data_IF_750841405396
#
_entry.id   IF_750841405396
#
_cell.length_a   1.000
_cell.length_b   1.000
_cell.length_c   1.000
_cell.angle_alpha   90.00
_cell.angle_beta   90.00
_cell.angle_gamma   90.00
#
_symmetry.space_group_name_H-M   'P 1'
#
loop_
_entity.id
_entity.type
_entity.pdbx_description
1 polymer ?
#
# COMPACT_ATOMS: atom_id res chain seq x y z
N UNK A 1 22.75 -0.42 40.50
CA UNK A 1 21.83 -0.40 41.02
C UNK A 1 20.61 -1.08 40.16
N UNK A 2 20.15 -2.48 40.66
CA UNK A 2 19.63 -3.37 39.99
C UNK A 2 17.98 -3.00 40.21
N UNK A 3 17.51 -3.56 39.65
CA UNK A 3 15.67 -3.35 39.27
C UNK A 3 15.17 -4.51 38.15
N UNK A 4 15.39 -4.85 38.74
CA UNK A 4 14.28 -6.18 39.48
C UNK A 4 13.06 -5.92 38.31
N UNK A 5 12.57 -7.49 37.51
CA UNK A 5 11.57 -7.84 36.69
C UNK A 5 10.67 -8.36 37.45
N UNK A 6 9.60 -7.79 37.18
CA UNK A 6 8.28 -8.46 38.13
C UNK A 6 6.96 -9.67 37.06
N UNK A 7 7.77 -10.76 36.78
CA UNK A 7 6.61 -11.36 36.12
C UNK A 7 5.34 -11.67 37.29
N UNK A 8 4.17 -11.49 36.74
CA UNK A 8 2.89 -11.84 37.03
C UNK A 8 2.32 -13.13 35.96
N UNK A 9 2.85 -14.86 36.63
CA UNK A 9 1.65 -15.29 36.27
C UNK A 9 0.32 -15.42 36.75
N UNK A 10 -0.48 -15.54 36.24
CA UNK A 10 -1.99 -16.21 36.98
C UNK A 10 -2.50 -17.52 36.09
N UNK A 11 -2.53 -18.75 36.51
CA UNK A 11 -3.10 -19.68 36.37
C UNK A 11 -4.59 -20.17 36.34
N UNK A 12 -5.17 -20.79 35.16
CA UNK A 12 -6.32 -21.55 35.39
C UNK A 12 -7.51 -21.25 36.48
N UNK A 13 -8.57 -21.56 35.72
CA UNK A 13 -9.84 -22.71 36.32
C UNK A 13 -10.23 -23.21 34.52
N UNK A 14 -10.27 -24.57 34.43
CA UNK A 14 -11.00 -25.31 33.55
C UNK A 14 -12.00 -25.80 34.56
N UNK A 15 -13.68 -25.55 33.93
CA UNK A 15 -14.77 -26.16 34.50
C UNK A 15 -15.57 -27.03 33.32
N UNK A 16 -15.07 -28.28 33.36
CA UNK A 16 -15.72 -29.02 32.44
C UNK A 16 -17.08 -29.40 32.98
N UNK A 17 -18.51 -29.27 32.62
CA UNK A 17 -19.55 -30.17 33.09
C UNK A 17 -19.95 -31.40 31.76
N UNK A 18 -19.76 -32.56 32.15
CA UNK A 18 -20.15 -33.72 31.80
C UNK A 18 -21.73 -33.64 32.03
N UNK A 19 -22.73 -34.07 31.61
CA UNK A 19 -23.68 -35.13 31.37
C UNK A 19 -25.31 -34.50 30.20
N UNK A 20 -25.80 -35.52 29.80
CA UNK A 20 -26.89 -35.94 29.20
C UNK A 20 -27.47 -35.79 27.98
N UNK A 21 -27.01 -37.60 27.69
CA UNK A 21 -27.65 -37.68 26.70
C UNK A 21 -29.13 -38.01 27.02
N UNK A 22 -30.01 -37.56 26.12
CA UNK A 22 -30.66 -38.28 25.35
C UNK A 22 -31.50 -38.20 23.67
N UNK A 23 -32.05 -38.95 23.14
CA UNK A 23 -32.32 -38.65 22.00
C UNK A 23 -33.74 -39.84 22.59
N UNK A 24 -35.15 -40.39 21.25
CA UNK A 24 -35.22 -39.36 20.09
C UNK A 24 -36.49 -39.13 19.96
N UNK A 25 -36.67 -38.02 18.76
CA UNK A 25 -38.01 -37.22 18.55
C UNK A 25 -37.89 -36.84 16.91
N UNK A 26 -38.40 -38.02 16.19
CA UNK A 26 -39.23 -37.25 15.00
C UNK A 26 -39.93 -36.21 14.83
N UNK A 27 -39.42 -34.65 15.24
CA UNK A 27 -41.01 -33.88 14.47
C UNK A 27 -40.49 -32.97 12.97
N UNK A 28 -41.19 -33.33 12.00
CA UNK A 28 -41.08 -32.73 10.66
C UNK A 28 -41.46 -31.10 11.08
N UNK A 29 -40.22 -30.35 11.05
CA UNK A 29 -41.29 -28.92 10.92
C UNK A 29 -40.63 -27.91 9.72
N UNK A 30 -41.54 -27.95 8.71
CA UNK A 30 -41.43 -26.31 7.96
C UNK A 30 -39.87 -26.06 7.63
N UNK A 31 -39.59 -26.05 6.32
CA UNK A 31 -38.72 -25.41 6.16
C UNK A 31 -38.26 -23.83 6.68
N UNK A 32 -37.74 -23.42 7.40
CA UNK A 32 -37.23 -22.15 7.56
C UNK A 32 -36.01 -21.82 6.83
N UNK A 33 -36.18 -21.23 5.57
CA UNK A 33 -35.31 -20.83 5.00
C UNK A 33 -34.38 -20.28 5.34
N UNK A 34 -32.91 -20.68 5.56
CA UNK A 34 -31.65 -19.60 5.99
C UNK A 34 -31.70 -18.75 5.38
N UNK A 35 -31.33 -17.52 6.09
CA UNK A 35 -31.31 -16.39 5.62
C UNK A 35 -29.89 -16.58 4.86
N UNK A 36 -30.05 -16.45 3.59
CA UNK A 36 -29.04 -15.96 2.79
C UNK A 36 -28.28 -14.70 3.00
N UNK A 37 -27.12 -14.99 3.86
CA UNK A 37 -26.71 -13.67 4.95
C UNK A 37 -26.05 -12.91 3.21
N UNK A 38 -26.88 -11.93 3.34
CA UNK A 38 -26.15 -11.13 2.47
C UNK A 38 -24.89 -10.42 2.59
N UNK A 39 -23.62 -11.31 2.77
CA UNK A 39 -22.39 -11.16 3.04
C UNK A 39 -21.81 -10.30 1.70
N UNK A 40 -22.22 -10.64 0.74
CA UNK A 40 -21.73 -10.64 -1.01
C UNK A 40 -21.12 -9.28 -1.06
N UNK A 41 -21.25 -7.84 -0.71
CA UNK A 41 -21.20 -6.77 -1.02
C UNK A 41 -19.41 -5.99 -0.39
N UNK A 42 -19.96 -6.28 0.77
CA UNK A 42 -19.15 -5.33 1.72
C UNK A 42 -17.60 -5.57 2.16
N UNK A 43 -17.33 -7.12 1.55
CA UNK A 43 -15.86 -7.31 1.43
C UNK A 43 -15.00 -6.88 0.26
N UNK A 44 -15.76 -6.44 -0.75
CA UNK A 44 -14.81 -6.67 -2.09
C UNK A 44 -13.74 -5.40 -1.81
N UNK A 45 -14.49 -4.20 -1.16
CA UNK A 45 -13.57 -3.01 -0.86
C UNK A 45 -13.19 -2.89 0.15
N UNK A 46 -12.43 -4.01 1.18
CA UNK A 46 -11.79 -4.03 2.39
C UNK A 46 -10.57 -4.87 2.54
N UNK A 47 -9.49 -4.68 3.05
CA UNK A 47 -8.44 -6.01 2.74
C UNK A 47 -8.43 -6.49 4.67
N UNK A 48 -8.41 -7.72 4.65
CA UNK A 48 -8.42 -8.18 5.19
C UNK A 48 -8.23 -8.39 6.77
N UNK A 49 -7.55 -7.38 6.73
CA UNK A 49 -7.35 -6.15 8.32
C UNK A 49 -8.54 -5.59 8.74
N UNK A 50 -9.40 -5.27 7.89
CA UNK A 50 -10.75 -4.09 7.50
C UNK A 50 -10.36 -2.98 6.96
N UNK A 51 -9.23 -2.55 6.86
CA UNK A 51 -9.15 -1.28 6.44
C UNK A 51 -9.83 -1.14 4.71
N UNK A 52 -9.75 -0.43 4.34
CA UNK A 52 -10.26 0.32 2.95
C UNK A 52 -9.16 0.16 1.84
N UNK A 53 -9.32 -0.83 0.79
CA UNK A 53 -8.97 -1.05 -0.10
C UNK A 53 -8.13 0.17 -1.20
N UNK A 54 -9.30 1.32 -1.24
CA UNK A 54 -9.41 2.51 -1.81
C UNK A 54 -9.90 3.37 -1.16
N UNK A 55 -9.00 4.64 -0.47
CA UNK A 55 -9.10 6.09 0.11
C UNK A 55 -9.98 6.93 -0.70
N UNK A 56 -10.88 7.65 0.34
CA UNK A 56 -11.43 8.61 -0.34
C UNK A 56 -10.26 9.47 -1.59
N UNK A 57 -10.70 10.14 -2.62
CA UNK A 57 -10.16 11.30 -3.34
C UNK A 57 -8.99 12.01 -2.92
N UNK A 58 -8.21 12.41 -2.78
CA UNK A 58 -7.38 13.88 -2.03
C UNK A 58 -6.68 14.82 -2.92
N UNK A 59 -6.38 15.39 -2.82
CA UNK A 59 -6.05 16.98 -3.37
C UNK A 59 -5.45 16.32 -4.90
N UNK A 60 -5.81 17.28 -5.71
CA UNK A 60 -5.59 17.17 -7.31
C UNK A 60 -4.06 17.31 -7.13
N UNK A 61 -3.20 16.80 -8.28
CA UNK A 61 -1.94 17.24 -9.05
C UNK A 61 -2.05 18.76 -9.43
N UNK A 62 -0.82 19.41 -8.74
CA UNK A 62 -0.63 20.61 -9.51
C UNK A 62 0.33 20.85 -9.68
N UNK A 63 0.64 20.82 -11.19
CA UNK A 63 1.63 21.03 -12.28
C UNK A 63 2.13 22.22 -12.55
N UNK A 64 3.36 23.00 -12.10
CA UNK A 64 4.46 22.32 -12.26
C UNK A 64 5.07 21.77 -10.99
N UNK A 65 4.29 22.07 -9.96
CA UNK A 65 5.21 21.63 -8.72
C UNK A 65 4.77 20.19 -8.24
N UNK A 66 3.49 19.56 -8.18
CA UNK A 66 3.37 18.47 -7.89
C UNK A 66 2.52 17.26 -8.89
N UNK A 67 3.06 15.92 -8.76
CA UNK A 67 2.22 15.51 -9.47
C UNK A 67 1.83 13.92 -8.73
N UNK A 68 0.90 13.66 -8.99
CA UNK A 68 0.16 12.34 -7.63
C UNK A 68 0.27 11.04 -8.64
N UNK A 69 0.81 9.92 -8.66
CA UNK A 69 1.28 8.88 -9.40
C UNK A 69 0.62 7.56 -8.17
N UNK A 70 0.08 6.86 -8.69
CA UNK A 70 -0.25 5.50 -8.10
C UNK A 70 1.56 4.67 -7.45
N UNK A 71 1.71 4.37 -6.46
CA UNK A 71 2.74 3.12 -5.82
C UNK A 71 3.51 2.56 -7.17
N UNK A 72 2.55 1.90 -8.28
CA UNK A 72 3.19 1.16 -8.98
C UNK A 72 3.51 0.90 -10.54
N UNK A 73 3.28 3.06 -10.18
CA UNK A 73 4.00 3.62 -11.42
C UNK A 73 5.67 3.85 -10.86
N UNK A 74 6.35 3.40 -9.51
CA UNK A 74 7.48 3.00 -9.85
C UNK A 74 8.08 1.57 -10.10
N UNK A 75 7.17 0.66 -9.73
CA UNK A 75 7.42 -0.91 -10.56
C UNK A 75 6.96 -1.62 -8.60
N UNK A 76 7.30 -2.92 -9.41
CA UNK A 76 6.66 -3.59 -8.15
C UNK A 76 6.95 -3.32 -7.08
N UNK A 77 6.38 -3.63 -5.81
CA UNK A 77 7.18 -3.38 -4.13
C UNK A 77 8.60 -4.06 -3.96
N UNK A 78 8.92 -5.13 -4.34
CA UNK A 78 10.12 -5.61 -4.45
C UNK A 78 11.69 -4.38 -5.27
N UNK A 79 11.01 -3.98 -6.01
CA UNK A 79 11.83 -2.82 -6.46
C UNK A 79 11.68 -1.50 -6.16
N UNK A 80 10.37 -1.04 -6.20
CA UNK A 80 10.30 0.25 -5.15
C UNK A 80 10.36 0.58 -4.07
N UNK A 81 10.42 -0.70 -3.05
CA UNK A 81 10.87 -0.25 -1.36
C UNK A 81 11.63 0.42 -1.20
N UNK A 82 13.05 0.73 -1.91
CA UNK A 82 13.98 1.40 -1.92
C UNK A 82 14.18 2.76 -1.17
N UNK A 83 13.39 3.02 -2.67
CA UNK A 83 12.80 4.58 -2.48
C UNK A 83 11.30 5.48 -1.52
N UNK A 84 10.29 4.16 -1.85
CA UNK A 84 9.12 4.58 -1.75
C UNK A 84 9.03 3.95 0.13
N UNK A 85 9.60 3.20 0.48
CA UNK A 85 9.29 2.36 1.60
C UNK A 85 8.10 0.92 0.89
N UNK A 86 7.53 0.01 1.87
CA UNK A 86 6.73 -0.88 1.55
C UNK A 86 5.17 -0.51 1.08
N UNK A 87 4.77 -1.55 -0.33
CA UNK A 87 3.29 -0.95 -0.50
C UNK A 87 2.27 -1.09 0.59
N UNK A 88 2.39 -1.34 1.77
CA UNK A 88 0.92 -1.21 2.51
C UNK A 88 1.10 -0.09 3.26
N UNK A 89 0.37 0.05 4.02
CA UNK A 89 -0.02 0.91 4.86
C UNK A 89 1.10 1.73 5.74
N UNK A 90 1.44 3.06 5.76
CA UNK A 90 2.26 3.54 5.98
C UNK A 90 2.50 3.78 7.53
N UNK A 91 0.89 3.63 8.32
CA UNK A 91 0.29 3.92 9.67
C UNK A 91 0.20 2.94 10.16
N UNK A 92 0.68 1.48 9.63
CA UNK A 92 0.29 0.11 10.06
C UNK A 92 1.52 -0.10 10.56
N UNK A 93 1.79 -1.40 11.51
CA UNK A 93 2.89 -1.67 11.95
C UNK A 93 3.91 -2.78 11.78
N UNK A 94 2.97 -3.54 10.71
CA UNK A 94 3.44 -4.58 9.97
C UNK A 94 2.67 -5.39 8.42
N UNK A 95 2.33 -4.20 8.08
CA UNK A 95 1.45 -4.71 6.47
C UNK A 95 0.43 -5.92 7.08
N UNK A 96 -0.43 -6.12 5.80
CA UNK A 96 -1.19 -7.19 5.99
C UNK A 96 -0.85 -8.36 4.87
N UNK A 97 -1.02 -9.21 5.23
CA UNK A 97 -0.64 -10.54 4.66
C UNK A 97 -1.28 -11.59 3.76
N UNK A 98 -2.66 -11.03 3.57
CA UNK A 98 -3.37 -11.70 2.91
C UNK A 98 -3.00 -10.85 1.46
N UNK A 99 -2.92 -12.30 0.14
CA UNK A 99 -2.86 -12.57 -1.17
C UNK A 99 -3.74 -11.74 -1.92
N UNK A 100 -5.11 -11.15 -1.38
CA UNK A 100 -5.99 -10.24 -2.00
C UNK A 100 -6.02 -9.14 -1.28
N UNK A 101 -5.00 -8.83 -0.40
CA UNK A 101 -4.80 -7.18 0.20
C UNK A 101 -4.30 -6.05 -0.90
N UNK A 102 -4.66 -4.89 -0.92
CA UNK A 102 -4.37 -3.81 -1.47
C UNK A 102 -4.31 -2.46 -1.10
N UNK A 103 -3.58 -1.87 -1.64
CA UNK A 103 -3.26 -0.59 -0.80
C UNK A 103 -3.08 0.22 -1.98
N UNK A 104 -4.44 1.56 -1.76
CA UNK A 104 -4.12 3.02 -2.28
C UNK A 104 -3.07 3.75 -1.84
N UNK A 105 -1.76 3.38 -2.05
CA UNK A 105 -0.82 4.69 -1.33
C UNK A 105 -0.48 5.07 -2.55
N UNK A 106 -0.13 6.82 -2.85
CA UNK A 106 -0.30 7.55 -3.31
C UNK A 106 1.06 8.29 -3.80
N UNK A 107 1.69 8.10 -4.74
CA UNK A 107 3.39 8.69 -4.50
C UNK A 107 3.46 10.37 -5.09
N UNK A 108 3.06 11.23 -4.40
CA UNK A 108 3.90 12.94 -4.62
C UNK A 108 4.95 13.00 -5.05
N UNK A 109 5.53 12.83 -6.66
CA UNK A 109 6.82 13.49 -7.10
C UNK A 109 6.37 15.63 -7.37
N UNK A 110 7.23 15.81 -6.92
CA UNK A 110 7.44 17.48 -5.73
C UNK A 110 8.50 18.02 -6.75
N UNK A 111 8.45 19.49 -6.94
CA UNK A 111 9.59 20.23 -7.81
C UNK A 111 9.44 21.65 -7.56
N UNK A 112 10.32 22.33 -6.72
CA UNK A 112 10.26 23.73 -6.70
C UNK A 112 9.12 24.12 -5.28
N UNK A 113 9.06 23.00 -4.32
CA UNK A 113 8.17 23.24 -3.33
C UNK A 113 9.56 22.44 -2.55
N UNK A 114 9.20 23.39 -1.18
CA UNK A 114 9.61 22.38 0.12
C UNK A 114 8.98 21.10 0.86
N UNK A 115 9.91 20.36 1.09
CA UNK A 115 9.05 18.80 1.69
C UNK A 115 8.02 18.86 2.75
N UNK A 116 7.99 20.34 3.48
CA UNK A 116 7.43 20.74 4.29
C UNK A 116 5.53 21.13 4.21
N UNK A 117 6.19 22.10 3.08
CA UNK A 117 4.65 22.67 2.28
C UNK A 117 4.25 21.58 1.46
N UNK A 118 4.42 20.36 0.85
CA UNK A 118 3.91 19.15 -0.06
C UNK A 118 3.24 18.28 1.58
N UNK A 119 4.13 17.96 2.08
CA UNK A 119 3.57 17.43 3.46
C UNK A 119 2.10 17.99 4.45
N UNK A 120 2.32 19.19 3.99
CA UNK A 120 0.70 19.96 4.59
C UNK A 120 -0.51 19.95 3.69
N UNK A 121 0.04 19.59 2.27
CA UNK A 121 -1.00 19.64 1.42
C UNK A 121 -1.02 18.26 1.48
N UNK A 122 -0.78 17.46 1.29
CA UNK A 122 -0.87 16.07 1.24
C UNK A 122 -0.14 15.15 2.24
N UNK A 123 -1.43 15.28 3.03
CA UNK A 123 -1.23 14.66 4.79
C UNK A 123 -1.08 13.17 4.68
N UNK A 124 -0.36 12.38 5.46
CA UNK A 124 -1.08 10.66 5.37
C UNK A 124 -1.26 10.89 6.32
N UNK A 125 -2.86 10.30 6.77
CA UNK A 125 -3.86 10.26 7.75
C UNK A 125 -4.55 8.98 7.62
N UNK A 126 -4.64 8.37 8.45
CA UNK A 126 -4.85 7.05 9.05
C UNK A 126 -6.47 7.09 8.71
N UNK A 127 -6.82 5.94 7.53
CA UNK A 127 -8.40 5.47 6.92
C UNK A 127 -8.32 6.86 5.95
N UNK A 128 -7.58 7.28 5.69
CA UNK A 128 -8.03 8.95 4.68
C UNK A 128 -7.53 9.34 3.37
N UNK A 129 -6.03 9.12 3.84
CA UNK A 129 -5.42 8.69 2.69
C UNK A 129 -3.29 8.47 3.23
N UNK A 130 -2.80 8.27 1.95
CA UNK A 130 -1.47 7.48 2.13
C UNK A 130 -0.75 7.98 0.95
N UNK A 131 0.25 9.56 1.26
CA UNK A 131 0.76 10.06 0.64
C UNK A 131 2.27 9.76 0.92
N UNK A 132 3.26 8.87 0.17
CA UNK A 132 4.03 9.56 0.25
C UNK A 132 5.23 10.51 -0.74
N UNK A 133 6.53 10.54 -0.49
CA UNK A 133 6.97 11.83 -0.44
C UNK A 133 8.04 11.55 -1.67
N UNK A 134 8.38 12.20 -2.62
CA UNK A 134 9.92 11.88 -3.50
C UNK A 134 10.31 12.80 -4.24
N UNK A 135 11.25 13.77 -3.92
CA UNK A 135 11.64 14.78 -4.59
C UNK A 135 11.88 14.36 -6.23
N UNK A 136 11.54 15.37 -7.47
CA UNK A 136 11.58 15.17 -8.37
C UNK A 136 13.07 13.97 -9.19
N UNK A 137 14.36 15.10 -8.80
CA UNK A 137 15.44 14.86 -9.46
C UNK A 137 15.72 13.28 -8.55
N UNK A 138 15.11 12.84 -7.62
CA UNK A 138 15.14 11.55 -7.07
C UNK A 138 14.40 10.82 -8.24
N UNK A 139 13.06 11.30 -7.91
CA UNK A 139 12.18 10.38 -8.95
C UNK A 139 13.00 9.78 -10.45
N UNK A 140 13.79 10.88 -10.71
CA UNK A 140 14.16 10.78 -12.23
C UNK A 140 15.63 9.74 -12.41
N UNK A 141 16.11 9.91 -11.18
CA UNK A 141 17.25 8.86 -11.04
C UNK A 141 17.06 7.76 -10.74
N UNK A 142 16.05 7.47 -9.78
CA UNK A 142 15.56 6.05 -9.65
C UNK A 142 14.94 5.31 -11.04
N UNK A 143 14.30 5.75 -11.68
CA UNK A 143 13.82 5.45 -12.84
C UNK A 143 14.30 5.19 -13.72
N UNK A 144 15.45 6.48 -14.20
CA UNK A 144 16.43 6.01 -14.73
C UNK A 144 17.55 4.90 -14.74
N UNK A 145 17.76 4.51 -13.13
CA UNK A 145 18.67 3.28 -12.80
C UNK A 145 17.94 1.79 -12.86
N UNK A 146 16.80 2.20 -12.80
CA UNK A 146 15.82 0.83 -12.94
C UNK A 146 15.52 0.26 -14.39
N UNK A 147 15.13 1.57 -15.60
CA UNK A 147 14.97 1.46 -16.92
C UNK A 147 16.29 0.90 -17.10
N UNK A 148 17.61 1.27 -16.97
CA UNK A 148 18.92 1.14 -17.64
C UNK A 148 19.29 -0.28 -17.18
N UNK A 149 18.75 -0.95 -15.51
CA UNK A 149 18.84 -2.36 -14.82
C UNK A 149 18.31 -3.38 -16.20
N UNK A 150 17.01 -2.84 -16.19
CA UNK A 150 16.03 -3.67 -16.97
C UNK A 150 16.37 -3.77 -18.60
N UNK A 151 17.25 -2.79 -19.25
CA UNK A 151 17.34 -2.88 -20.18
C UNK A 151 18.95 -3.76 -20.45
N UNK A 152 19.23 -4.44 -19.76
CA UNK A 152 20.60 -5.15 -19.21
C UNK A 152 20.71 -6.53 -19.41
N UNK A 153 19.27 -6.82 -18.57
CA UNK A 153 18.29 -7.88 -18.38
C UNK A 153 17.28 -8.46 -19.50
N UNK A 154 18.18 -9.25 -21.23
CA UNK A 154 17.82 -10.02 -21.82
C UNK A 154 17.07 -10.87 -21.32
N UNK A 155 15.87 -11.28 -21.82
CA UNK A 155 15.98 -13.00 -21.45
C UNK A 155 16.85 -14.05 -22.30
N UNK A 156 17.14 -15.00 -21.71
CA UNK A 156 18.30 -15.41 -21.92
C UNK A 156 17.28 -16.58 -22.75
N UNK A 157 16.16 -17.48 -22.52
CA UNK A 157 15.62 -18.15 -23.31
C UNK A 157 14.34 -17.18 -23.55
N UNK A 158 13.44 -18.15 -24.34
CA UNK A 158 11.46 -17.87 -24.87
C UNK A 158 10.99 -18.19 -23.46
N UNK A 159 11.54 -18.61 -22.27
CA UNK A 159 10.84 -18.91 -21.27
C UNK A 159 10.93 -18.28 -20.15
N UNK A 160 12.08 -17.31 -20.23
CA UNK A 160 11.73 -15.89 -19.51
C UNK A 160 11.74 -15.26 -18.79
N UNK A 161 11.58 -14.49 -18.02
CA UNK A 161 10.26 -13.45 -17.86
C UNK A 161 10.51 -12.64 -18.38
N UNK A 162 9.44 -11.95 -19.47
CA UNK A 162 9.10 -10.43 -20.23
C UNK A 162 9.41 -9.04 -19.60
N UNK A 163 10.51 -8.77 -19.32
CA UNK A 163 10.51 -7.29 -18.57
C UNK A 163 9.94 -6.19 -19.45
N UNK A 164 10.04 -6.30 -20.25
CA UNK A 164 9.54 -5.40 -21.70
C UNK A 164 8.44 -4.39 -21.37
N UNK A 165 7.18 -5.38 -20.55
CA UNK A 165 5.69 -3.92 -20.04
C UNK A 165 6.54 -3.68 -18.79
N UNK A 166 7.06 -3.93 -18.20
CA UNK A 166 7.56 -3.21 -17.00
C UNK A 166 8.27 -2.20 -17.26
N UNK A 167 9.45 -2.08 -18.11
CA UNK A 167 10.30 -1.45 -18.32
C UNK A 167 9.40 -0.09 -19.04
N UNK A 168 8.93 -0.46 -20.19
CA UNK A 168 7.86 0.09 -20.74
C UNK A 168 6.81 1.46 -19.97
N UNK A 169 6.32 0.87 -18.81
CA UNK A 169 5.96 1.72 -17.72
C UNK A 169 6.72 2.31 -16.78
N UNK A 170 7.86 2.31 -16.42
CA UNK A 170 8.79 3.11 -16.00
C UNK A 170 8.91 4.48 -16.74
N UNK A 171 9.14 3.97 -18.49
CA UNK A 171 9.44 4.97 -19.14
C UNK A 171 8.28 6.00 -19.17
N UNK A 172 6.74 5.55 -19.33
CA UNK A 172 5.87 6.32 -19.67
C UNK A 172 5.80 7.30 -18.47
N UNK A 173 6.00 6.47 -17.04
CA UNK A 173 6.11 7.16 -15.59
C UNK A 173 7.33 8.59 -15.57
N UNK A 174 8.52 7.83 -16.23
CA UNK A 174 10.04 9.36 -16.29
C UNK A 174 9.49 9.98 -17.50
N UNK A 175 8.67 9.84 -18.44
CA UNK A 175 8.02 11.04 -19.23
C UNK A 175 7.09 11.95 -18.89
N UNK A 176 6.32 11.38 -18.04
CA UNK A 176 4.66 11.98 -17.43
C UNK A 176 5.37 12.88 -16.15
N UNK A 177 6.80 12.77 -15.47
CA UNK A 177 7.41 13.79 -14.18
C UNK A 177 7.74 14.86 -14.91
N UNK A 178 8.70 14.66 -16.51
CA UNK A 178 9.55 15.40 -16.75
C UNK A 178 8.68 16.22 -17.56
N UNK A 179 7.70 16.09 -18.28
CA UNK A 179 6.42 16.66 -19.24
C UNK A 179 5.81 17.91 -18.17
N UNK A 180 4.91 16.98 -17.10
CA UNK A 180 4.33 17.99 -16.23
C UNK A 180 5.07 18.52 -14.88
N UNK A 181 6.14 18.31 -14.55
CA UNK A 181 6.75 19.13 -13.76
C UNK A 181 8.36 20.16 -14.55
N UNK A 182 7.99 20.36 -15.66
CA UNK A 182 9.18 20.87 -16.46
C UNK A 182 10.58 20.72 -16.00
N UNK A 183 11.72 21.25 -16.03
CA UNK A 183 12.83 22.06 -15.68
C UNK A 183 13.14 22.15 -14.10
N UNK A 184 13.92 21.16 -13.29
CA UNK A 184 13.97 21.63 -12.23
C UNK A 184 14.84 23.51 -12.46
N UNK A 185 13.35 24.48 -11.28
CA UNK A 185 14.07 26.11 -11.03
C UNK A 185 15.17 25.67 -10.04
N UNK A 186 16.27 25.96 -10.04
CA UNK A 186 17.45 26.14 -9.11
C UNK A 186 16.40 26.92 -7.75
N UNK A 187 16.58 25.77 -6.65
CA UNK A 187 15.96 26.50 -5.53
C UNK A 187 16.73 27.64 -5.24
N UNK A 188 16.36 28.79 -5.51
CA UNK A 188 16.74 30.13 -4.76
C UNK A 188 16.98 29.81 -2.99
N UNK A 189 18.85 29.57 -2.90
CA UNK A 189 18.98 29.04 -1.59
C UNK A 189 18.74 30.65 -0.83
N UNK A 190 17.72 30.92 -0.34
CA UNK A 190 17.45 32.00 -0.10
C UNK A 190 17.70 31.59 1.78
N UNK A 191 18.91 32.42 2.01
CA UNK A 191 19.33 32.70 3.48
C UNK A 191 19.28 34.18 3.43
#
# INVERSE_FOLDING_TARGET
MVHAATLRRWMWTLVVPLLGMTAPGCTEEAGARRPEVAVTARSADRNSDGTLKRLPPGPPAEPPFTLVLPYEAFGPSAMASRVLGPEWWSWEPGGSFAVTDSFDVRIVVYAGRSASDVRARYPTVRGASDYRYVAKDDAIAYLDEQIASLAREAPADEDDFDFGPLKRRLEETRHAIRTKLGPSKPVDADR
#
